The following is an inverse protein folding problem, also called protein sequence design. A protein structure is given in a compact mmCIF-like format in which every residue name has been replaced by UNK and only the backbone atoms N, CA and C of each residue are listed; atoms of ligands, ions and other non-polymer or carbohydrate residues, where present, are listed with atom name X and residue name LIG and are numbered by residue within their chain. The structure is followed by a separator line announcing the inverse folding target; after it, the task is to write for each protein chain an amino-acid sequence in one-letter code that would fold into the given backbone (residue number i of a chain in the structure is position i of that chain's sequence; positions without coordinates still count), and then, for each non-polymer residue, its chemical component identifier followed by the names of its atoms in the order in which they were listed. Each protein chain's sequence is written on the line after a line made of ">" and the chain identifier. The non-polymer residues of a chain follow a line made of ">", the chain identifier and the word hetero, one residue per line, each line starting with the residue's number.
data_IF_901060268696
#
_entry.id   IF_901060268696
#
_cell.length_a   1.000
_cell.length_b   1.000
_cell.length_c   1.000
_cell.angle_alpha   90.00
_cell.angle_beta   90.00
_cell.angle_gamma   90.00
#
_symmetry.space_group_name_H-M   'P 1'
#
loop_
_entity.id
_entity.type
_entity.pdbx_description
1 polymer ?
#
# COMPACT_ATOMS: atom_id res chain seq x y z
N UNK A 1 30.35 6.39 -2.45
CA UNK A 1 29.47 7.60 -1.95
C UNK A 1 27.85 7.37 -1.97
N UNK A 2 27.31 6.89 -0.59
CA UNK A 2 26.15 6.33 -0.75
C UNK A 2 25.00 7.33 -0.52
N UNK A 3 24.48 8.15 -1.84
CA UNK A 3 24.00 9.41 -1.89
C UNK A 3 22.48 8.87 -1.24
N UNK A 4 22.26 9.26 -0.19
CA UNK A 4 20.28 9.20 0.54
C UNK A 4 19.71 8.92 -0.47
N UNK A 5 19.37 7.97 -0.72
CA UNK A 5 17.94 7.52 -2.05
C UNK A 5 16.70 8.70 -1.33
N UNK A 6 16.42 8.69 0.12
CA UNK A 6 15.21 9.55 0.13
C UNK A 6 15.72 11.13 0.62
N UNK A 7 15.11 11.68 0.63
CA UNK A 7 15.23 13.35 1.41
C UNK A 7 14.30 12.70 2.38
N UNK A 8 14.19 14.58 2.91
CA UNK A 8 14.02 15.05 4.40
C UNK A 8 12.45 13.90 4.52
N UNK A 9 12.16 13.89 5.46
CA UNK A 9 10.60 13.60 6.30
C UNK A 9 9.61 13.62 4.99
N UNK A 10 8.77 13.44 4.63
CA UNK A 10 7.17 13.99 3.56
C UNK A 10 6.35 14.33 4.92
N UNK A 11 6.12 16.07 4.48
CA UNK A 11 5.04 16.70 5.24
C UNK A 11 3.56 15.71 4.76
N UNK A 12 2.49 15.51 5.63
CA UNK A 12 1.13 15.39 5.99
C UNK A 12 0.60 16.28 5.08
N UNK A 13 -0.20 15.99 3.40
CA UNK A 13 -1.11 16.29 2.35
C UNK A 13 -2.57 16.11 2.90
N UNK A 14 -3.20 17.33 2.70
CA UNK A 14 -4.63 16.59 3.78
C UNK A 14 -5.62 16.81 2.51
N UNK A 15 -6.57 16.05 3.01
CA UNK A 15 -7.84 15.74 1.49
C UNK A 15 -8.30 17.20 1.42
N UNK A 16 -8.38 17.28 0.19
CA UNK A 16 -8.84 18.41 -0.42
C UNK A 16 -10.74 18.05 -0.64
N UNK A 17 -11.34 19.42 -1.13
CA UNK A 17 -12.90 18.50 -1.57
C UNK A 17 -12.83 17.82 -2.50
N UNK A 18 -12.41 17.65 -3.81
CA UNK A 18 -12.17 17.03 -5.10
C UNK A 18 -12.21 15.38 -4.61
N UNK A 19 -10.77 15.43 -3.48
CA UNK A 19 -10.82 13.81 -3.35
C UNK A 19 -11.78 13.90 -2.50
N UNK A 20 -12.03 14.21 -1.45
CA UNK A 20 -13.21 14.17 -0.43
C UNK A 20 -14.46 13.64 -1.57
N UNK A 21 -15.31 14.42 -2.39
CA UNK A 21 -16.25 14.01 -3.34
C UNK A 21 -16.01 12.98 -3.87
N UNK A 22 -14.56 12.35 -4.87
CA UNK A 22 -14.22 11.13 -4.94
C UNK A 22 -13.96 10.06 -3.79
N UNK A 23 -14.20 10.46 -2.80
CA UNK A 23 -14.13 8.98 -2.00
C UNK A 23 -15.73 9.14 -1.36
N UNK A 24 -16.10 9.71 -1.44
CA UNK A 24 -17.95 9.43 -1.41
C UNK A 24 -18.84 8.93 -2.83
N UNK A 25 -18.04 9.15 -3.73
CA UNK A 25 -18.26 8.25 -5.00
C UNK A 25 -18.47 7.19 -4.93
N UNK A 26 -17.30 6.73 -4.47
CA UNK A 26 -16.84 5.43 -4.30
C UNK A 26 -16.97 4.65 -3.10
N UNK A 27 -17.77 5.14 -1.94
CA UNK A 27 -18.35 4.80 -1.05
C UNK A 27 -17.06 4.37 -0.06
N UNK A 28 -15.92 5.06 -0.15
CA UNK A 28 -15.03 5.14 0.72
C UNK A 28 -15.03 6.27 2.19
N UNK A 29 -15.96 7.54 1.46
CA UNK A 29 -15.92 8.49 2.84
C UNK A 29 -17.45 7.96 3.52
N UNK A 30 -17.17 7.93 4.42
CA UNK A 30 -18.52 7.40 5.14
C UNK A 30 -18.28 8.24 6.75
N UNK A 31 -19.44 8.51 7.36
CA UNK A 31 -19.24 8.93 9.06
C UNK A 31 -18.89 7.47 9.92
N UNK A 32 -18.01 7.88 10.40
CA UNK A 32 -17.10 6.55 11.30
C UNK A 32 -17.19 7.16 12.86
N UNK A 33 -17.79 5.82 13.11
CA UNK A 33 -18.18 6.00 15.11
C UNK A 33 -16.97 6.84 15.65
N UNK A 34 -15.62 6.80 15.21
CA UNK A 34 -14.68 7.18 16.26
C UNK A 34 -13.92 7.45 15.22
N UNK A 35 -13.20 8.82 16.13
CA UNK A 35 -11.77 9.42 14.91
C UNK A 35 -10.45 8.90 15.95
N UNK A 36 -9.51 9.35 15.05
CA UNK A 36 -8.04 9.05 15.82
C UNK A 36 -8.14 9.73 17.19
N UNK A 37 -8.68 11.11 16.97
CA UNK A 37 -8.34 11.90 18.60
C UNK A 37 -8.82 11.46 19.54
N UNK A 38 -10.06 10.71 19.45
CA UNK A 38 -10.61 10.02 20.43
C UNK A 38 -9.84 8.67 21.02
N UNK A 39 -9.31 8.17 20.44
CA UNK A 39 -8.24 7.17 20.82
C UNK A 39 -6.94 7.23 21.65
N UNK A 40 -6.54 8.97 21.22
CA UNK A 40 -5.66 9.66 22.07
C UNK A 40 -5.90 10.22 23.36
N UNK A 41 -6.90 9.71 23.81
CA UNK A 41 -7.59 10.18 25.42
C UNK A 41 -7.32 9.19 26.40
N UNK A 42 -6.42 8.25 25.69
CA UNK A 42 -6.27 7.00 26.72
C UNK A 42 -5.21 7.27 27.93
N UNK A 43 -5.71 6.97 28.77
CA UNK A 43 -5.25 7.23 30.35
C UNK A 43 -3.89 6.60 30.62
N UNK A 44 -3.70 5.48 30.35
CA UNK A 44 -2.42 4.86 30.65
C UNK A 44 -2.04 3.70 29.41
N UNK A 45 -0.90 3.45 29.58
CA UNK A 45 -0.35 2.19 28.68
C UNK A 45 0.36 1.17 29.09
N UNK A 46 1.15 0.28 28.57
CA UNK A 46 1.99 -0.75 29.17
C UNK A 46 2.88 -1.34 27.64
N UNK A 47 3.96 -1.43 27.59
CA UNK A 47 4.93 -1.22 26.72
C UNK A 47 4.64 -2.68 25.73
N UNK A 48 4.73 -3.30 24.73
CA UNK A 48 4.47 -4.39 24.38
C UNK A 48 6.41 -5.30 23.59
N UNK A 49 6.43 -6.22 24.01
CA UNK A 49 7.61 -6.99 23.93
C UNK A 49 7.37 -8.01 22.73
N UNK A 50 8.25 -8.62 21.93
CA UNK A 50 8.43 -9.27 21.01
C UNK A 50 8.37 -10.67 21.76
N UNK A 51 8.09 -12.05 21.12
CA UNK A 51 8.43 -13.11 21.69
C UNK A 51 9.94 -13.66 22.32
N UNK A 52 11.22 -12.17 21.42
CA UNK A 52 12.69 -12.55 22.05
C UNK A 52 12.34 -11.39 23.11
N UNK A 53 11.56 -10.71 24.11
CA UNK A 53 11.70 -9.78 24.94
C UNK A 53 12.17 -8.33 24.30
N UNK A 54 12.16 -7.97 22.96
CA UNK A 54 12.60 -7.11 22.53
C UNK A 54 11.68 -5.86 22.96
N UNK A 55 11.61 -4.58 22.67
CA UNK A 55 10.49 -3.45 22.54
C UNK A 55 10.40 -3.98 20.72
N UNK A 56 8.43 -3.77 21.03
CA UNK A 56 8.11 -3.92 19.56
C UNK A 56 7.55 -2.12 19.43
N UNK A 57 8.30 -1.00 20.22
CA UNK A 57 7.57 0.38 19.86
C UNK A 57 6.46 0.18 19.87
N UNK A 58 5.22 -0.71 19.98
CA UNK A 58 3.61 -0.25 20.44
C UNK A 58 3.69 -0.63 21.57
N UNK A 59 2.73 0.31 22.37
CA UNK A 59 2.24 0.24 23.46
C UNK A 59 0.73 -0.35 23.38
N UNK A 60 0.10 -0.82 24.81
CA UNK A 60 -0.78 -1.35 24.45
C UNK A 60 -2.08 -0.18 25.21
N UNK A 61 -2.89 0.32 24.88
CA UNK A 61 -3.06 1.17 26.03
C UNK A 61 -5.02 1.23 26.47
N UNK A 62 -5.15 1.80 27.57
CA UNK A 62 -6.09 1.83 28.69
C UNK A 62 -7.15 3.13 29.04
N UNK A 63 -8.04 2.90 28.47
CA UNK A 63 -8.89 3.99 28.31
C UNK A 63 -10.06 4.09 29.85
N UNK A 64 -10.69 5.12 30.29
CA UNK A 64 -11.01 5.34 31.62
C UNK A 64 -12.64 4.39 31.47
N UNK A 65 -12.73 4.08 32.32
CA UNK A 65 -13.62 2.79 32.17
C UNK A 65 -15.03 3.26 31.92
N UNK A 66 -15.44 4.51 32.29
CA UNK A 66 -16.33 5.20 31.83
C UNK A 66 -16.27 5.92 29.69
N UNK A 67 -15.17 5.82 29.26
CA UNK A 67 -15.56 5.73 27.94
C UNK A 67 -15.28 4.49 27.40
N UNK A 68 -14.37 3.41 28.01
CA UNK A 68 -14.51 2.44 27.60
C UNK A 68 -15.07 1.79 26.65
N UNK A 69 -16.92 1.41 27.37
CA UNK A 69 -17.33 0.86 26.73
C UNK A 69 -17.74 1.48 25.32
N UNK A 70 -18.04 2.68 25.58
CA UNK A 70 -17.93 3.54 24.33
C UNK A 70 -17.04 3.65 23.03
N UNK A 71 -16.10 3.51 23.44
CA UNK A 71 -14.91 2.94 22.22
C UNK A 71 -14.92 1.64 21.88
N UNK A 72 -15.00 0.75 22.40
CA UNK A 72 -15.02 -0.45 22.03
C UNK A 72 -16.32 -0.85 21.29
N UNK A 73 -17.52 0.15 21.64
CA UNK A 73 -18.53 -0.16 21.11
C UNK A 73 -18.60 0.39 19.00
N UNK A 74 -17.62 1.17 19.19
CA UNK A 74 -17.45 2.32 18.44
C UNK A 74 -16.10 1.71 17.44
N UNK A 75 -15.64 1.13 18.23
CA UNK A 75 -14.62 0.14 17.26
C UNK A 75 -15.27 -1.37 16.57
N UNK A 76 -16.23 -1.65 17.22
CA UNK A 76 -17.07 -2.74 17.16
C UNK A 76 -17.62 -2.87 15.48
N UNK A 77 -18.45 -1.03 15.28
CA UNK A 77 -19.08 -0.69 14.84
C UNK A 77 -18.33 -0.45 13.30
N UNK A 78 -17.23 0.28 13.49
CA UNK A 78 -16.14 0.28 12.54
C UNK A 78 -15.88 -0.95 11.64
N UNK A 79 -15.35 -2.26 11.86
CA UNK A 79 -15.26 -3.61 11.86
C UNK A 79 -16.35 -3.73 11.30
N UNK A 80 -17.64 -3.67 11.51
CA UNK A 80 -19.11 -4.02 10.82
C UNK A 80 -19.54 -2.99 9.34
N UNK A 81 -18.97 -1.93 9.60
CA UNK A 81 -19.12 -1.23 8.54
C UNK A 81 -17.67 -0.99 7.48
N UNK A 82 -16.62 -1.57 7.75
CA UNK A 82 -15.51 -2.47 6.92
C UNK A 82 -16.18 -3.73 6.22
N UNK A 83 -16.37 -4.52 7.09
CA UNK A 83 -16.50 -6.03 6.21
C UNK A 83 -18.16 -6.55 6.31
N UNK A 84 -19.07 -5.73 6.46
CA UNK A 84 -20.53 -6.31 6.52
C UNK A 84 -21.37 -4.93 6.01
N UNK A 85 -22.90 -4.97 5.93
CA UNK A 85 -23.71 -3.56 5.85
C UNK A 85 -23.82 -2.66 7.13
N UNK A 86 -22.56 -2.77 7.73
CA UNK A 86 -22.78 -1.69 9.43
C UNK A 86 -23.85 -2.18 10.37
N UNK A 87 -24.38 -3.00 10.10
CA UNK A 87 -25.57 -3.69 11.15
C UNK A 87 -25.34 -4.33 12.40
N UNK A 88 -26.03 -3.82 13.37
CA UNK A 88 -25.57 -4.25 15.10
C UNK A 88 -25.82 -5.42 15.45
N UNK A 89 -26.36 -6.13 14.57
CA UNK A 89 -26.84 -7.70 14.95
C UNK A 89 -25.32 -8.44 15.15
N UNK A 90 -24.39 -8.09 14.27
CA UNK A 90 -23.00 -8.86 14.18
C UNK A 90 -22.57 -8.72 15.75
N UNK A 91 -22.53 -7.06 16.36
CA UNK A 91 -21.56 -6.71 17.07
C UNK A 91 -21.55 -7.93 18.19
N UNK A 92 -22.88 -8.13 18.80
CA UNK A 92 -22.48 -9.18 19.94
C UNK A 92 -21.75 -10.63 19.91
N UNK A 93 -21.16 -10.85 18.78
CA UNK A 93 -20.42 -11.69 18.25
C UNK A 93 -18.68 -11.15 18.30
N UNK A 94 -18.75 -9.75 18.17
CA UNK A 94 -17.60 -9.32 17.64
C UNK A 94 -16.30 -8.14 19.27
N UNK A 95 -15.48 -8.62 19.60
CA UNK A 95 -14.65 -8.33 20.63
C UNK A 95 -13.31 -7.38 20.37
N UNK A 96 -13.12 -6.26 20.89
CA UNK A 96 -11.66 -5.67 20.69
C UNK A 96 -11.03 -6.17 22.04
N UNK A 97 -9.94 -7.23 21.41
CA UNK A 97 -8.54 -7.75 22.36
C UNK A 97 -8.16 -7.04 22.61
N UNK A 98 -7.46 -5.92 21.48
CA UNK A 98 -6.52 -5.13 21.72
C UNK A 98 -6.68 -3.58 21.13
N UNK A 99 -6.42 -2.50 21.70
CA UNK A 99 -5.90 -0.92 21.19
C UNK A 99 -4.54 -0.89 21.63
N UNK A 100 -3.56 -1.11 20.29
CA UNK A 100 -2.12 -0.77 20.46
C UNK A 100 -1.49 0.36 20.19
N UNK A 101 -1.26 1.61 20.74
CA UNK A 101 -0.23 2.57 19.72
C UNK A 101 0.91 2.61 19.57
N UNK A 102 1.03 3.08 18.09
CA UNK A 102 2.11 2.91 17.61
C UNK A 102 3.30 4.01 18.14
N UNK A 103 4.13 4.33 19.33
CA UNK A 103 4.92 5.78 19.68
C UNK A 103 6.01 6.47 18.64
N UNK A 104 6.40 5.24 17.46
CA UNK A 104 7.08 5.53 15.95
C UNK A 104 6.35 5.99 15.01
N UNK A 105 6.86 6.66 14.21
CA UNK A 105 6.90 7.12 12.55
C UNK A 105 6.10 8.22 12.69
N UNK A 106 5.08 8.82 11.29
CA UNK A 106 4.66 10.20 11.38
C UNK A 106 3.46 10.20 11.39
N UNK A 107 2.66 9.07 10.77
CA UNK A 107 1.01 9.20 11.95
C UNK A 107 0.85 8.47 13.00
N UNK A 108 2.09 7.83 13.74
CA UNK A 108 1.50 7.03 14.88
C UNK A 108 0.51 6.40 15.17
N UNK A 109 0.13 5.27 14.11
CA UNK A 109 -1.17 4.69 14.10
C UNK A 109 -1.68 4.13 15.19
N UNK A 110 -2.81 3.72 15.68
CA UNK A 110 -3.40 3.09 16.35
C UNK A 110 -3.74 1.55 15.60
N UNK A 111 -3.26 0.11 16.56
CA UNK A 111 -4.02 -1.04 15.84
C UNK A 111 -4.17 -1.95 16.53
N UNK A 112 -6.11 -2.11 16.46
CA UNK A 112 -7.15 -2.63 16.95
C UNK A 112 -6.99 -3.63 16.47
N UNK A 113 -6.92 -4.96 17.29
CA UNK A 113 -7.38 -6.47 17.36
C UNK A 113 -8.69 -6.78 17.40
N UNK A 114 -9.26 -6.79 16.32
CA UNK A 114 -10.83 -7.67 16.34
C UNK A 114 -11.17 -8.59 16.16
N UNK A 115 -11.58 -9.48 17.15
CA UNK A 115 -12.07 -11.05 17.67
C UNK A 115 -13.54 -11.12 16.85
N UNK A 116 -13.50 -12.22 15.97
CA UNK A 116 -15.58 -12.74 15.88
C UNK A 116 -15.34 -13.81 16.42
N UNK A 117 -15.79 -13.71 17.64
CA UNK A 117 -16.49 -14.99 18.84
C UNK A 117 -16.74 -16.53 18.21
N UNK A 118 -17.36 -16.44 17.41
CA UNK A 118 -18.69 -17.64 16.62
C UNK A 118 -17.26 -18.38 15.86
N UNK A 119 -16.19 -18.04 15.36
CA UNK A 119 -15.18 -18.82 14.54
C UNK A 119 -13.62 -18.33 15.27
N UNK A 120 -13.70 -17.61 16.17
CA UNK A 120 -11.86 -17.56 16.85
C UNK A 120 -11.04 -16.65 15.73
N UNK A 121 -11.19 -16.25 14.80
CA UNK A 121 -10.56 -15.15 13.49
C UNK A 121 -10.91 -14.27 13.90
N UNK A 122 -9.81 -13.66 13.77
CA UNK A 122 -9.47 -11.88 14.17
C UNK A 122 -8.78 -11.09 12.79
N UNK A 123 -8.71 -10.05 12.97
CA UNK A 123 -8.19 -9.10 11.78
C UNK A 123 -7.60 -8.02 12.71
N UNK A 124 -6.82 -7.15 12.24
CA UNK A 124 -6.24 -6.09 12.83
C UNK A 124 -6.87 -4.93 12.16
N UNK A 125 -7.16 -3.85 12.43
CA UNK A 125 -7.83 -2.63 11.87
C UNK A 125 -6.23 -1.69 12.33
N UNK A 126 -5.91 -0.44 11.19
CA UNK A 126 -5.12 0.67 11.67
C UNK A 126 -6.43 1.88 11.44
N UNK A 127 -6.13 2.58 12.55
CA UNK A 127 -6.79 4.31 12.31
C UNK A 127 -5.54 4.92 12.90
N UNK A 128 -5.24 6.38 11.82
CA UNK A 128 -4.18 6.95 11.40
C UNK A 128 -4.91 8.33 11.34
N UNK A 129 -4.46 9.07 11.23
CA UNK A 129 -4.24 10.82 10.44
C UNK A 129 -4.10 10.50 9.21
N UNK A 130 -5.25 10.92 8.57
CA UNK A 130 -5.57 10.84 6.75
C UNK A 130 -4.52 11.64 6.33
N UNK A 131 -4.18 10.82 5.04
CA UNK A 131 -3.04 11.50 4.25
C UNK A 131 -3.61 11.13 2.97
N UNK A 132 -3.68 12.51 1.97
CA UNK A 132 -3.86 12.31 0.69
C UNK A 132 -3.16 11.56 -0.01
N UNK A 133 -1.68 11.68 -0.14
CA UNK A 133 -0.93 10.98 -0.28
C UNK A 133 -0.55 9.38 -0.40
N UNK A 134 -1.28 8.74 0.77
CA UNK A 134 -1.30 7.45 1.48
C UNK A 134 -2.66 7.28 0.45
N UNK A 135 -4.25 7.78 0.54
CA UNK A 135 -4.98 7.18 -0.19
C UNK A 135 -4.93 7.14 -1.55
N UNK A 136 -4.15 7.97 -2.31
CA UNK A 136 -3.77 7.87 -3.88
C UNK A 136 -3.34 6.68 -3.75
N UNK A 137 -1.80 6.05 -2.69
CA UNK A 137 -1.62 5.13 -3.15
C UNK A 137 -2.23 3.82 -3.32
N UNK A 138 -3.72 3.77 -1.79
CA UNK A 138 -4.36 3.05 -1.58
C UNK A 138 -5.49 2.66 -2.59
N UNK A 139 -5.72 3.71 -3.60
CA UNK A 139 -6.19 3.28 -4.60
C UNK A 139 -5.95 2.98 -5.53
N UNK A 140 -5.08 3.57 -6.13
CA UNK A 140 -4.14 3.31 -7.04
C UNK A 140 -3.72 1.60 -6.76
N UNK A 141 -3.26 1.11 -5.78
CA UNK A 141 -2.95 -0.31 -5.63
C UNK A 141 -4.20 -1.01 -5.92
N UNK A 142 -5.60 -0.53 -5.30
CA UNK A 142 -6.65 -1.42 -4.95
C UNK A 142 -7.39 -1.34 -6.69
N UNK A 143 -7.33 -0.42 -7.67
CA UNK A 143 -7.57 -0.26 -9.12
C UNK A 143 -6.75 -1.16 -10.10
N UNK A 144 -5.41 -0.98 -9.81
CA UNK A 144 -4.61 -1.55 -10.39
C UNK A 144 -3.07 -2.70 -9.89
N UNK A 145 -3.49 -3.43 -9.26
CA UNK A 145 -3.51 -4.89 -8.43
C UNK A 145 -4.71 -6.15 -8.74
N UNK A 146 -4.17 -6.72 -8.81
CA UNK A 146 -4.91 -7.64 -8.55
C UNK A 146 -5.65 -8.10 -6.61
N UNK A 147 -5.35 -7.56 -6.19
CA UNK A 147 -5.30 -7.40 -4.42
C UNK A 147 -6.64 -6.18 -4.36
N UNK A 148 -7.46 -6.26 -3.76
CA UNK A 148 -8.58 -5.35 -3.45
C UNK A 148 -7.79 -5.07 -1.83
N UNK A 149 -8.03 -3.75 -1.81
CA UNK A 149 -7.29 -2.83 -0.39
C UNK A 149 -9.04 -2.05 0.35
N UNK A 150 -8.73 -2.70 1.68
CA UNK A 150 -10.51 -2.31 2.01
C UNK A 150 -9.71 -0.87 2.99
N UNK A 151 -10.27 -0.12 3.19
CA UNK A 151 -10.72 1.35 4.09
C UNK A 151 -11.30 2.15 3.66
N UNK A 152 -11.23 3.12 4.52
CA UNK A 152 -12.60 4.53 5.09
C UNK A 152 -11.90 5.35 5.12
N UNK A 153 -11.91 6.42 4.75
CA UNK A 153 -11.93 7.92 5.39
C UNK A 153 -12.93 8.58 5.97
N UNK A 154 -12.99 9.63 6.88
CA UNK A 154 -13.39 10.51 7.29
C UNK A 154 -13.07 12.05 7.98
N UNK A 155 -13.12 12.87 7.59
CA UNK A 155 -12.16 14.02 8.00
C UNK A 155 -11.17 13.74 7.91
N UNK A 156 -10.08 14.01 8.95
CA UNK A 156 -8.45 13.88 9.03
C UNK A 156 -8.38 12.06 9.26
N UNK A 157 -9.15 11.71 9.51
CA UNK A 157 -8.89 9.83 10.03
C UNK A 157 -9.18 9.10 8.97
N UNK A 158 -8.56 8.35 8.76
CA UNK A 158 -8.38 6.97 7.85
C UNK A 158 -8.23 5.19 9.01
N UNK A 159 -9.47 4.69 8.46
CA UNK A 159 -9.19 3.69 9.29
C UNK A 159 -8.70 2.09 7.90
N UNK A 160 -7.81 1.61 8.05
CA UNK A 160 -7.68 0.41 6.45
C UNK A 160 -7.05 -1.04 7.58
N UNK A 161 -7.90 -1.51 6.25
CA UNK A 161 -7.83 -3.05 6.81
C UNK A 161 -6.04 -3.49 7.02
N UNK A 162 -5.60 -4.26 8.13
CA UNK A 162 -4.72 -5.20 7.76
C UNK A 162 -4.18 -5.86 6.23
N UNK A 163 -3.54 -5.62 5.83
CA UNK A 163 -2.80 -6.70 4.64
C UNK A 163 -1.88 -8.04 5.17
N UNK A 164 -2.78 -9.30 5.47
CA UNK A 164 -2.40 -10.23 5.78
C UNK A 164 -1.01 -10.74 5.07
N UNK A 165 -0.10 -10.97 5.34
CA UNK A 165 1.54 -12.09 4.85
C UNK A 165 2.39 -11.95 5.95
N UNK A 166 3.41 -12.45 5.37
CA UNK A 166 4.70 -12.81 5.94
C UNK A 166 5.63 -11.33 5.58
N UNK A 167 6.30 -10.52 6.32
CA UNK A 167 7.01 -9.45 6.13
C UNK A 167 8.10 -9.11 5.16
N UNK A 168 8.53 -8.78 4.28
CA UNK A 168 9.39 -9.00 3.36
C UNK A 168 10.58 -9.39 4.27
N UNK A 169 11.17 -8.17 4.94
CA UNK A 169 12.49 -8.84 5.86
C UNK A 169 12.24 -9.98 6.37
N UNK A 170 11.19 -10.44 7.30
CA UNK A 170 11.08 -11.24 7.77
C UNK A 170 11.46 -13.09 7.08
N UNK A 171 10.53 -12.82 5.97
CA UNK A 171 10.56 -13.80 4.81
C UNK A 171 11.98 -14.08 4.11
N UNK A 172 12.65 -12.68 3.85
CA UNK A 172 14.20 -12.74 3.36
C UNK A 172 14.99 -13.84 4.56
N UNK A 173 14.97 -13.10 5.84
CA UNK A 173 15.62 -13.37 6.65
C UNK A 173 15.54 -14.91 7.01
N UNK A 174 14.02 -15.46 7.35
CA UNK A 174 13.87 -16.35 8.17
C UNK A 174 13.08 -17.83 7.28
N UNK A 175 12.79 -17.02 5.72
CA UNK A 175 12.53 -18.53 4.82
C UNK A 175 13.27 -19.01 3.92
N UNK A 176 14.10 -17.11 3.07
CA UNK A 176 14.33 -17.51 1.50
C UNK A 176 15.26 -19.14 1.32
N UNK A 177 16.38 -18.79 2.43
CA UNK A 177 17.17 -20.01 2.23
C UNK A 177 17.14 -21.08 2.26
N UNK A 178 16.07 -21.33 2.76
CA UNK A 178 15.10 -22.97 2.68
C UNK A 178 14.42 -23.52 1.59
N UNK A 179 14.15 -22.02 0.91
CA UNK A 179 12.85 -22.25 -0.07
C UNK A 179 13.84 -22.80 -1.65
N UNK A 180 12.98 -24.35 -2.12
CA UNK A 180 13.25 -24.96 -3.39
C UNK A 180 14.33 -24.00 -4.44
N UNK A 181 14.40 -24.41 -5.23
CA UNK A 181 14.81 -23.93 -6.36
C UNK A 181 14.12 -23.54 -7.01
N UNK A 182 12.97 -23.89 -7.57
CA UNK A 182 11.36 -23.74 -7.81
C UNK A 182 10.85 -22.63 -7.02
N UNK A 183 10.66 -22.98 -5.95
CA UNK A 183 10.23 -21.63 -4.73
C UNK A 183 11.18 -20.28 -5.33
N UNK A 184 12.17 -20.33 -5.19
CA UNK A 184 13.44 -19.09 -5.47
C UNK A 184 13.31 -18.67 -7.23
N UNK A 185 12.63 -19.77 -8.36
CA UNK A 185 12.62 -19.46 -9.47
C UNK A 185 11.12 -18.22 -9.31
N UNK A 186 10.19 -18.67 -8.88
CA UNK A 186 8.92 -18.05 -8.52
C UNK A 186 9.41 -16.93 -7.98
N UNK A 187 9.73 -16.55 -7.24
CA UNK A 187 10.13 -15.27 -5.83
C UNK A 187 10.94 -14.25 -6.76
N UNK A 188 12.09 -14.82 -7.58
CA UNK A 188 12.28 -13.81 -8.67
C UNK A 188 11.66 -13.59 -9.63
N UNK A 189 10.81 -14.48 -10.25
CA UNK A 189 9.67 -13.14 -11.41
C UNK A 189 8.90 -12.27 -10.66
N UNK A 190 8.17 -12.94 -9.59
CA UNK A 190 7.12 -11.58 -8.73
C UNK A 190 8.24 -11.04 -8.45
N UNK A 191 9.38 -11.35 -8.12
CA UNK A 191 10.08 -9.74 -7.70
C UNK A 191 10.26 -9.16 -8.86
N UNK A 192 10.62 -9.19 -9.85
CA UNK A 192 10.43 -8.15 -11.08
C UNK A 192 9.51 -7.63 -11.60
N UNK A 193 8.01 -8.80 -11.60
CA UNK A 193 6.71 -7.85 -11.95
C UNK A 193 6.45 -6.74 -10.80
N UNK A 194 6.93 -7.15 -9.22
CA UNK A 194 6.39 -6.25 -8.42
C UNK A 194 7.18 -5.07 -8.20
N UNK A 195 8.30 -5.38 -8.55
CA UNK A 195 9.19 -3.84 -9.04
C UNK A 195 9.00 -2.48 -10.19
N UNK A 196 8.38 -3.55 -11.44
CA UNK A 196 7.99 -3.10 -12.47
C UNK A 196 6.27 -1.87 -11.73
N UNK A 197 5.39 -2.94 -11.16
CA UNK A 197 4.54 -2.20 -10.53
C UNK A 197 4.43 -1.09 -9.33
N UNK A 198 5.25 -1.20 -9.26
CA UNK A 198 5.99 0.19 -7.95
C UNK A 198 6.29 0.92 -8.62
N UNK A 199 7.25 1.01 -9.32
CA UNK A 199 7.59 1.68 -10.64
C UNK A 199 6.60 2.50 -11.02
N UNK A 200 5.72 1.90 -12.06
CA UNK A 200 4.81 2.74 -12.92
C UNK A 200 3.73 3.67 -12.51
N UNK A 201 3.28 2.68 -10.87
CA UNK A 201 2.17 3.50 -9.84
C UNK A 201 3.28 4.43 -9.32
N UNK A 202 4.44 4.64 -9.06
CA UNK A 202 5.22 5.59 -8.05
C UNK A 202 4.68 5.25 -6.84
N UNK A 203 4.52 3.82 -6.31
CA UNK A 203 4.32 3.69 -5.33
C UNK A 203 5.59 3.89 -4.18
N UNK A 204 5.50 4.18 -3.15
CA UNK A 204 6.25 4.48 -2.40
C UNK A 204 7.90 3.18 -1.93
N UNK A 205 8.86 3.99 -1.14
CA UNK A 205 10.15 3.23 -1.41
C UNK A 205 9.53 1.57 -0.12
N UNK A 206 9.55 0.99 -0.96
CA UNK A 206 9.48 -0.50 -1.15
C UNK A 206 10.58 -1.23 -0.39
N UNK A 207 10.96 -0.85 1.25
CA UNK A 207 12.00 -1.52 1.65
C UNK A 207 11.56 -3.20 2.14
N UNK A 208 12.05 -4.28 2.25
CA UNK A 208 11.49 -4.98 3.03
C UNK A 208 10.83 -4.92 3.71
N UNK A 209 10.33 -4.41 4.69
CA UNK A 209 9.57 -4.22 6.00
C UNK A 209 8.23 -3.44 5.16
N UNK A 210 7.76 -2.95 4.13
CA UNK A 210 7.31 -1.83 3.56
C UNK A 210 6.30 -3.20 2.59
N UNK A 211 6.17 -4.19 2.66
CA UNK A 211 5.75 -5.29 1.92
C UNK A 211 5.42 -6.33 2.79
N UNK A 212 4.36 -7.53 1.98
CA UNK A 212 4.43 -8.92 2.43
C UNK A 212 4.75 -9.74 1.13
N UNK A 213 5.35 -10.97 1.47
CA UNK A 213 4.63 -11.95 0.85
C UNK A 213 3.16 -12.66 0.98
N UNK A 214 2.37 -13.08 0.01
CA UNK A 214 1.53 -14.14 0.06
C UNK A 214 1.69 -14.99 -0.32
N UNK A 215 1.48 -16.39 0.18
CA UNK A 215 1.68 -17.63 -0.32
C UNK A 215 0.30 -18.25 -0.40
N UNK A 216 0.27 -18.97 -1.98
CA UNK A 216 -0.68 -19.65 -1.75
C UNK A 216 -0.51 -20.91 -2.43
N UNK A 217 -0.71 -22.20 -1.74
CA UNK A 217 -0.66 -23.55 -1.73
C UNK A 217 -1.67 -23.44 -2.89
N UNK A 218 -0.99 -24.00 -4.18
CA UNK A 218 -1.71 -24.74 -5.23
C UNK A 218 -1.49 -26.10 -5.10
N UNK A 219 -1.79 -27.02 -6.14
CA UNK A 219 -2.25 -28.53 -6.20
C UNK A 219 -0.64 -29.22 -6.04
N UNK A 220 0.36 -28.21 -6.72
CA UNK A 220 1.91 -28.90 -7.06
C UNK A 220 3.05 -27.91 -6.31
N UNK A 221 2.31 -26.44 -6.30
CA UNK A 221 3.32 -25.58 -6.15
C UNK A 221 2.63 -24.38 -5.53
N UNK A 222 3.87 -23.61 -4.86
CA UNK A 222 3.30 -22.74 -4.00
C UNK A 222 3.49 -21.16 -4.95
N UNK A 223 2.08 -20.17 -5.00
CA UNK A 223 2.38 -19.18 -5.48
C UNK A 223 3.04 -18.26 -4.78
N UNK A 224 3.63 -17.57 -5.22
CA UNK A 224 3.97 -16.10 -4.16
C UNK A 224 3.61 -15.34 -5.07
N UNK A 225 3.11 -14.20 -4.12
CA UNK A 225 2.83 -12.83 -4.33
C UNK A 225 3.40 -11.49 -3.01
N UNK A 226 4.17 -10.92 -4.19
CA UNK A 226 4.18 -9.48 -3.10
C UNK A 226 3.49 -8.51 -3.24
N UNK A 227 3.01 -7.73 -2.00
CA UNK A 227 1.96 -6.84 -1.55
C UNK A 227 2.49 -6.16 -1.11
N UNK A 228 2.22 -4.84 -1.56
CA UNK A 228 2.66 -3.48 -0.32
C UNK A 228 1.74 -2.93 0.48
N UNK A 229 2.57 -2.78 1.34
CA UNK A 229 1.34 -2.29 2.62
C UNK A 229 1.70 -0.74 3.30
N UNK A 230 2.45 -0.23 3.05
CA UNK A 230 3.14 1.41 3.02
C UNK A 230 2.95 2.08 2.39
N UNK A 231 2.37 3.25 1.99
CA UNK A 231 1.92 3.74 1.17
C UNK A 231 2.46 5.14 1.27
N UNK A 232 2.84 5.49 2.39
CA UNK A 232 3.78 7.07 3.32
C UNK A 232 4.37 7.39 2.23
N UNK A 233 5.12 6.98 1.10
CA UNK A 233 6.01 7.90 0.63
C UNK A 233 5.12 8.04 -1.55
N UNK A 234 4.01 7.71 -1.08
CA UNK A 234 3.01 7.87 -2.67
C UNK A 234 3.49 8.95 -3.38
N UNK A 235 3.72 8.40 -4.52
CA UNK A 235 4.67 9.96 -5.52
C UNK A 235 5.13 11.20 -4.77
N UNK A 236 5.86 10.54 -3.98
CA UNK A 236 6.40 11.81 -3.00
C UNK A 236 8.13 12.52 -3.62
N UNK A 237 8.82 11.23 -3.98
CA UNK A 237 10.27 11.25 -4.77
C UNK A 237 10.56 11.80 -5.68
N UNK A 238 11.87 12.77 -5.73
CA UNK A 238 12.36 12.87 -7.17
C UNK A 238 12.94 11.62 -7.73
N UNK A 239 14.19 11.03 -7.24
CA UNK A 239 14.53 10.22 -7.77
C UNK A 239 13.85 8.75 -7.87
N UNK A 240 14.09 8.71 -9.12
CA UNK A 240 12.75 7.40 -9.68
C UNK A 240 13.39 6.32 -9.50
N UNK A 241 14.66 5.81 -8.29
CA UNK A 241 14.96 4.57 -7.80
C UNK A 241 14.18 4.28 -6.67
N UNK A 242 14.01 5.30 -6.30
CA UNK A 242 13.07 5.41 -4.73
C UNK A 242 11.80 4.18 -4.71
N UNK A 243 11.52 4.27 -6.08
CA UNK A 243 10.32 3.76 -6.74
C UNK A 243 10.29 2.09 -7.23
N UNK A 244 11.43 1.98 -7.15
CA UNK A 244 12.05 0.77 -7.63
C UNK A 244 12.84 -0.30 -6.43
N UNK A 245 11.84 -1.31 -5.76
CA UNK A 245 13.03 -2.17 -4.48
C UNK A 245 14.25 -2.66 -5.12
N UNK A 246 14.90 -2.94 -6.51
CA UNK A 246 15.53 -3.53 -6.25
C UNK A 246 16.81 -2.16 -6.03
N UNK A 247 16.60 -1.19 -6.06
CA UNK A 247 17.69 -0.21 -5.16
C UNK A 247 17.81 0.16 -3.50
N UNK A 248 17.11 -0.77 -3.39
CA UNK A 248 16.86 -0.25 -1.79
C UNK A 248 17.66 -1.21 -1.34
N UNK A 249 18.97 -1.40 -0.52
CA UNK A 249 19.62 -2.13 0.54
C UNK A 249 18.72 -3.28 0.55
N UNK A 250 17.68 -3.26 1.72
CA UNK A 250 17.16 -4.56 2.30
C UNK A 250 16.60 -5.24 1.71
N UNK A 251 16.97 -5.05 0.20
CA UNK A 251 16.30 -6.08 -0.74
C UNK A 251 17.16 -6.51 -2.17
N UNK A 252 18.64 -6.62 -1.05
CA UNK A 252 19.95 -7.36 -1.61
C UNK A 252 19.09 -8.51 -2.09
N UNK A 253 19.05 -9.62 -1.30
CA UNK A 253 19.31 -10.74 -1.19
C UNK A 253 18.34 -11.13 -2.15
N UNK A 254 16.79 -10.56 -2.29
CA UNK A 254 16.37 -11.01 -3.59
C UNK A 254 16.88 -10.62 -4.91
N UNK A 255 17.42 -9.21 -5.02
CA UNK A 255 18.29 -8.70 -6.39
C UNK A 255 19.32 -10.10 -6.46
N UNK A 256 20.35 -10.18 -5.69
CA UNK A 256 21.49 -11.08 -6.14
C UNK A 256 20.56 -12.46 -6.58
N UNK A 257 19.50 -13.11 -6.31
CA UNK A 257 19.03 -14.14 -6.34
C UNK A 257 19.05 -14.08 -7.77
N UNK A 258 17.51 -12.99 -7.61
CA UNK A 258 16.97 -12.84 -8.86
C UNK A 258 18.35 -12.73 -10.23
N UNK A 259 19.23 -12.37 -10.25
CA UNK A 259 20.38 -12.05 -10.91
C UNK A 259 20.91 -12.98 -11.55
N UNK A 260 20.80 -14.36 -10.51
CA UNK A 260 21.61 -15.36 -10.35
C UNK A 260 20.70 -15.88 -11.50
N UNK A 261 19.04 -16.26 -11.19
CA UNK A 261 18.17 -17.55 -11.45
C UNK A 261 17.82 -16.55 -13.16
N UNK A 262 17.69 -15.26 -13.32
CA UNK A 262 16.96 -15.14 -14.42
C UNK A 262 17.50 -14.27 -15.34
N UNK A 263 17.85 -14.72 -17.06
CA UNK A 263 18.41 -14.22 -18.09
C UNK A 263 17.43 -12.91 -18.01
N UNK A 264 17.90 -12.06 -18.83
CA UNK A 264 17.77 -10.66 -18.98
C UNK A 264 16.52 -10.43 -20.11
N UNK A 265 16.32 -11.45 -20.66
CA UNK A 265 15.46 -11.26 -21.90
C UNK A 265 13.87 -12.37 -21.04
N UNK A 266 14.23 -13.13 -20.20
CA UNK A 266 13.39 -13.48 -18.66
C UNK A 266 12.42 -12.25 -18.35
N UNK A 267 13.55 -11.65 -17.64
CA UNK A 267 13.28 -10.47 -16.85
C UNK A 267 12.55 -9.18 -17.50
N UNK A 268 13.08 -9.17 -19.01
CA UNK A 268 12.31 -8.26 -19.71
C UNK A 268 10.53 -8.81 -20.15
N UNK A 269 10.80 -10.13 -20.46
CA UNK A 269 9.42 -10.86 -20.66
C UNK A 269 8.30 -10.48 -19.36
N UNK A 270 8.55 -10.50 -18.40
CA UNK A 270 7.96 -10.58 -16.92
C UNK A 270 7.87 -9.18 -16.83
N UNK A 271 8.39 -8.10 -17.19
CA UNK A 271 7.85 -6.94 -16.94
C UNK A 271 7.21 -6.87 -18.00
N UNK A 272 7.07 -7.32 -19.46
CA UNK A 272 6.10 -7.23 -20.46
C UNK A 272 4.64 -7.51 -19.99
N UNK A 273 4.74 -8.52 -19.30
CA UNK A 273 3.50 -9.25 -18.92
C UNK A 273 2.95 -8.37 -17.67
N UNK A 274 3.30 -7.93 -16.75
CA UNK A 274 2.99 -7.09 -15.59
C UNK A 274 2.65 -5.84 -16.48
N UNK A 275 3.13 -4.76 -17.28
CA UNK A 275 2.50 -3.80 -17.92
C UNK A 275 1.60 -4.42 -18.80
N UNK A 276 1.50 -5.49 -20.04
CA UNK A 276 0.00 -5.73 -20.24
C UNK A 276 -0.99 -6.13 -19.22
N UNK A 277 -1.00 -6.56 -18.28
CA UNK A 277 -2.38 -6.97 -17.08
C UNK A 277 -2.32 -5.73 -16.32
N UNK A 278 -1.31 -4.58 -16.56
CA UNK A 278 -1.37 -2.93 -15.94
C UNK A 278 -2.28 -2.07 -16.48
N UNK A 279 -2.02 -2.66 -18.02
CA UNK A 279 -2.65 -1.53 -19.32
C UNK A 279 -4.56 -2.34 -19.06
N UNK A 280 -4.58 -3.59 -19.50
CA UNK A 280 -5.74 -3.96 -19.26
C UNK A 280 -6.68 -3.49 -18.10
N UNK A 281 -6.39 -3.74 -16.60
CA UNK A 281 -6.99 -3.19 -15.06
C UNK A 281 -7.07 -1.53 -15.82
N UNK A 282 -5.70 -0.90 -15.95
CA UNK A 282 -6.27 0.64 -16.37
C UNK A 282 -7.42 0.67 -17.17
N UNK A 283 -7.73 -0.13 -18.29
CA UNK A 283 -8.90 0.03 -19.42
C UNK A 283 -10.15 -0.28 -18.77
N UNK A 284 -10.25 -1.61 -17.77
CA UNK A 284 -11.18 -1.62 -17.29
C UNK A 284 -11.86 -0.73 -15.90
N UNK A 285 -10.82 0.03 -15.64
CA UNK A 285 -11.35 0.72 -14.33
C UNK A 285 -11.23 2.30 -14.87
N UNK A 286 -11.19 2.21 -16.07
CA UNK A 286 -11.09 3.66 -16.40
C UNK A 286 -11.66 4.61 -16.31
N UNK A 287 -12.76 4.87 -15.95
CA UNK A 287 -13.85 5.66 -15.36
C UNK A 287 -13.21 6.19 -13.87
N UNK A 288 -13.54 5.32 -12.97
CA UNK A 288 -12.98 5.53 -11.85
C UNK A 288 -11.48 6.30 -12.38
N UNK A 289 -10.54 5.39 -12.62
CA UNK A 289 -9.17 5.37 -12.77
C UNK A 289 -8.88 6.81 -13.23
N UNK A 290 -9.96 7.76 -14.25
CA UNK A 290 -9.80 8.62 -14.57
C UNK A 290 -10.03 9.84 -13.48
N UNK A 291 -11.45 9.74 -12.70
CA UNK A 291 -11.92 10.49 -11.65
C UNK A 291 -10.41 10.80 -10.71
N UNK A 292 -9.84 9.88 -10.17
CA UNK A 292 -8.55 9.39 -9.25
C UNK A 292 -7.55 10.45 -9.55
N UNK A 293 -6.97 10.13 -10.70
CA UNK A 293 -6.00 10.58 -11.68
C UNK A 293 -6.48 12.48 -11.62
N UNK A 294 -7.50 12.45 -12.00
CA UNK A 294 -7.73 14.49 -12.13
C UNK A 294 -7.60 14.99 -10.67
N UNK A 295 -8.02 14.11 -9.55
CA UNK A 295 -8.41 14.74 -7.97
C UNK A 295 -6.45 14.77 -8.03
N UNK A 296 -5.65 13.67 -8.48
CA UNK A 296 -4.14 13.93 -8.34
C UNK A 296 -3.62 15.44 -9.40
N UNK A 297 -3.88 15.22 -9.94
CA UNK A 297 -3.51 16.53 -10.99
C UNK A 297 -3.92 17.53 -10.50
N UNK A 298 -5.10 17.75 -9.63
CA UNK A 298 -5.08 19.35 -8.99
C UNK A 298 -4.88 19.21 -7.79
N UNK A 299 -4.40 18.23 -7.07
CA UNK A 299 -3.38 18.52 -6.13
C UNK A 299 -2.09 18.59 -5.57
N UNK A 300 -1.37 19.06 -4.52
CA UNK A 300 -0.14 19.07 -4.55
C UNK A 300 0.69 17.89 -3.76
N UNK A 301 1.17 16.86 -4.02
CA UNK A 301 1.71 15.61 -3.62
C UNK A 301 3.47 15.70 -3.66
N UNK A 302 3.98 16.89 -4.01
CA UNK A 302 5.64 16.84 -3.91
C UNK A 302 6.09 18.58 -4.05
N UNK A 303 7.17 18.79 -3.83
CA UNK A 303 8.08 20.12 -4.41
C UNK A 303 8.38 19.88 -5.45
N UNK A 304 8.24 21.33 -6.06
CA UNK A 304 8.41 21.65 -7.62
C UNK A 304 10.25 21.08 -8.19
N UNK A 305 10.93 20.83 -6.81
CA UNK A 305 12.35 20.59 -7.10
C UNK A 305 12.41 19.34 -7.58
N UNK A 306 11.57 18.32 -6.69
CA UNK A 306 11.52 16.72 -7.10
C UNK A 306 11.04 16.42 -8.08
N UNK A 307 9.14 17.09 -8.81
CA UNK A 307 8.86 17.17 -10.00
C UNK A 307 9.61 17.24 -11.14
N UNK A 308 10.41 18.12 -10.64
CA UNK A 308 11.82 18.66 -11.75
C UNK A 308 12.69 17.50 -12.02
N UNK A 309 13.34 17.12 -10.96
CA UNK A 309 14.08 15.86 -11.13
C UNK A 309 13.23 14.63 -11.88
N UNK A 310 12.79 14.22 -11.30
CA UNK A 310 11.45 12.83 -11.72
C UNK A 310 10.95 13.05 -13.05
N UNK A 311 10.74 14.03 -13.24
CA UNK A 311 9.88 14.02 -14.69
C UNK A 311 11.19 14.15 -16.27
N UNK A 312 12.77 14.65 -15.43
CA UNK A 312 13.57 14.63 -16.49
C UNK A 312 14.09 13.41 -16.70
N UNK A 313 14.37 12.14 -15.12
CA UNK A 313 14.42 11.16 -15.38
C UNK A 313 13.75 10.45 -16.03
N UNK A 314 12.19 10.05 -16.11
CA UNK A 314 11.64 9.60 -16.57
C UNK A 314 11.40 9.74 -18.18
N UNK A 315 11.67 11.51 -18.69
CA UNK A 315 11.58 11.75 -20.47
C UNK A 315 13.53 10.83 -20.48
N UNK A 316 14.27 10.71 -19.78
CA UNK A 316 15.45 10.27 -20.23
C UNK A 316 15.42 8.46 -20.58
N UNK A 317 14.41 8.14 -19.70
CA UNK A 317 13.90 6.46 -19.87
C UNK A 317 13.54 6.53 -21.55
N UNK A 318 12.13 6.61 -21.07
CA UNK A 318 10.97 6.69 -22.24
C UNK A 318 10.99 7.58 -23.19
N UNK A 319 11.47 8.47 -23.45
CA UNK A 319 11.81 9.46 -24.44
C UNK A 319 10.29 10.23 -24.61
N UNK A 320 9.38 9.76 -23.58
CA UNK A 320 7.69 10.78 -24.20
C UNK A 320 7.50 11.87 -23.58
N UNK A 321 7.91 13.02 -24.54
CA UNK A 321 7.81 14.39 -23.95
C UNK A 321 6.50 14.71 -23.10
N UNK A 322 5.23 13.45 -22.95
CA UNK A 322 4.77 14.03 -21.29
C UNK A 322 5.04 13.55 -20.59
N UNK A 323 6.02 13.70 -20.17
CA UNK A 323 6.49 13.45 -18.96
C UNK A 323 7.36 14.51 -18.72
N UNK A 324 8.00 15.22 -19.62
CA UNK A 324 8.51 16.70 -19.60
C UNK A 324 7.89 17.89 -19.76
N UNK A 325 6.40 17.86 -20.22
CA UNK A 325 5.30 18.72 -20.13
C UNK A 325 4.40 18.72 -18.31
N UNK A 326 4.61 17.85 -18.00
CA UNK A 326 4.21 17.61 -16.62
C UNK A 326 4.52 18.67 -15.64
N UNK A 327 3.36 18.61 -15.18
CA UNK A 327 3.34 20.08 -14.21
C UNK A 327 3.19 19.87 -12.53
N UNK A 328 2.95 18.24 -12.55
CA UNK A 328 2.94 17.86 -10.73
C UNK A 328 2.69 16.38 -10.97
N UNK A 329 2.53 15.90 -9.89
CA UNK A 329 2.41 14.42 -9.70
C UNK A 329 1.50 13.86 -10.22
N UNK A 330 0.35 14.15 -10.07
CA UNK A 330 -0.96 13.80 -11.09
C UNK A 330 -0.16 13.44 -12.65
N UNK A 331 0.46 14.52 -12.97
CA UNK A 331 0.59 14.42 -14.46
C UNK A 331 1.36 13.48 -14.81
N UNK A 332 2.42 13.73 -13.39
CA UNK A 332 3.74 12.81 -13.93
C UNK A 332 2.69 10.73 -13.79
N UNK A 333 2.03 10.58 -13.10
CA UNK A 333 1.57 9.30 -12.72
C UNK A 333 0.75 9.22 -14.04
N UNK A 334 -0.74 9.64 -14.56
CA UNK A 334 -1.28 9.68 -15.83
C UNK A 334 -0.30 9.73 -16.89
N UNK A 335 0.60 10.43 -16.76
CA UNK A 335 1.74 10.20 -18.19
C UNK A 335 2.51 8.57 -18.22
N UNK A 336 2.42 7.79 -16.80
CA UNK A 336 3.18 6.80 -16.99
C UNK A 336 2.45 5.71 -16.98
N UNK A 337 0.82 5.86 -17.20
CA UNK A 337 -0.68 4.71 -17.48
C UNK A 337 -0.63 5.08 -18.75
N UNK A 338 -0.98 5.84 -19.37
CA UNK A 338 -0.83 6.46 -20.75
C UNK A 338 0.24 5.71 -21.17
N UNK A 339 1.35 6.03 -20.98
CA UNK A 339 2.56 5.40 -21.68
C UNK A 339 2.08 3.82 -21.44
N UNK A 340 1.68 2.78 -20.67
CA UNK A 340 1.80 1.83 -20.58
C UNK A 340 0.21 1.45 -21.82
N UNK A 341 -0.41 2.36 -21.24
CA UNK A 341 -1.89 1.88 -22.42
C UNK A 341 -1.74 1.85 -23.39
N UNK A 342 -1.05 3.03 -24.30
CA UNK A 342 -0.56 2.97 -25.55
C UNK A 342 0.44 2.02 -26.06
N UNK A 343 1.04 1.64 -25.29
CA UNK A 343 2.22 0.19 -25.78
C UNK A 343 1.97 -0.85 -25.61
N UNK A 344 1.09 -1.44 -24.50
CA UNK A 344 0.81 -2.72 -24.17
C UNK A 344 -0.91 -3.10 -23.92
N UNK A 345 -1.42 -2.07 -24.17
CA UNK A 345 -3.38 -2.48 -24.53
C UNK A 345 -3.83 -3.57 -25.12
N UNK A 346 -2.65 -3.61 -26.59
CA UNK A 346 -3.16 -4.71 -27.59
C UNK A 346 -2.39 -5.72 -27.86
N UNK A 347 -2.09 -6.55 -26.92
CA UNK A 347 -1.26 -7.58 -27.53
C UNK A 347 -1.73 -8.74 -27.69
N UNK A 348 -3.26 -8.81 -27.19
CA UNK A 348 -4.06 -10.39 -27.23
C UNK A 348 -4.44 -10.26 -28.25
N UNK A 349 -4.21 -10.87 -29.61
CA UNK A 349 -4.25 -10.61 -31.44
C UNK A 349 -5.53 -12.21 -31.27
N UNK A 350 -6.20 -12.61 -29.75
CA UNK A 350 -7.32 -13.36 -29.61
C UNK A 350 -8.42 -13.18 -29.43
N UNK A 351 -8.82 -11.75 -28.78
CA UNK A 351 -9.56 -10.92 -27.95
C UNK A 351 -10.88 -10.66 -29.31
N UNK A 352 -12.25 -11.82 -29.35
CA UNK A 352 -13.21 -11.15 -30.24
C UNK A 352 -13.85 -9.80 -29.46
N UNK A 353 -13.45 -9.25 -30.13
CA UNK A 353 -14.18 -7.33 -30.22
C UNK A 353 -15.73 -7.36 -30.77
#
# INVERSE_FOLDING_TARGET
>A
MDKKLMSKKKPAYPINKQLSDYLTEHSRNIKIPIYYEDLLRFQGAVEIYDKHGNETLWISTYFAEHEREEIEMSLKRVYTILHADGSDEALQYITIDAIDFCTFGNTKPFRIKVRNILNDNYVYLYIKKADASRIYGLELEHLLSPNHINFLVHGDTIIEEHISGIPGDTFINENLDSCSDQDKMAIAKEFVKFNERCFIRLLGDMRSYNYVFVLTHDFDRIDYRIRAIDFDQQSFEGNSKVYKPQFLKENNELVEMTLNLLQEESMEQYKNEERSLLAKRASSEYDRLSSLLDCMKNDTLSTPAKIKELKVELFSLTKDVRFRRAKNMGDIVSSALDFVKRNYENINPYIIR
#
